data_IF_707333180379
#
_entry.id   IF_707333180379
#
_cell.length_a   1.000
_cell.length_b   1.000
_cell.length_c   1.000
_cell.angle_alpha   90.00
_cell.angle_beta   90.00
_cell.angle_gamma   90.00
#
_symmetry.space_group_name_H-M   'P 1'
#
loop_
_entity.id
_entity.type
_entity.pdbx_description
1 polymer ?
#
# COMPACT_ATOMS: atom_id res chain seq x y z
N UNK A 1 4.45 -7.68 -15.21
CA UNK A 1 3.89 -6.08 -14.38
C UNK A 1 3.49 -5.61 -16.17
N UNK A 2 4.38 -5.81 -16.92
CA UNK A 2 4.26 -4.38 -18.48
C UNK A 2 2.44 -4.72 -19.10
N UNK A 3 1.88 -6.27 -19.00
CA UNK A 3 0.52 -6.51 -18.89
C UNK A 3 -0.48 -5.21 -18.47
N UNK A 4 -0.14 -5.84 -17.17
CA UNK A 4 -1.04 -4.97 -15.76
C UNK A 4 -0.96 -3.49 -16.10
N UNK A 5 0.36 -2.90 -16.64
CA UNK A 5 0.75 -1.17 -16.85
C UNK A 5 -0.12 -0.67 -18.07
N UNK A 6 0.34 -1.55 -18.97
CA UNK A 6 -0.89 -1.60 -20.29
C UNK A 6 -2.00 -1.73 -20.00
N UNK A 7 -2.97 -2.13 -19.24
CA UNK A 7 -4.30 -2.06 -18.38
C UNK A 7 -4.80 -1.17 -18.01
N UNK A 8 -4.31 -0.62 -16.96
CA UNK A 8 -4.09 0.75 -16.50
C UNK A 8 -3.91 1.62 -17.16
N UNK A 9 -2.83 1.98 -18.01
CA UNK A 9 -2.49 2.99 -18.83
C UNK A 9 -3.70 3.37 -19.78
N UNK A 10 -4.61 2.05 -20.46
CA UNK A 10 -5.94 2.43 -21.09
C UNK A 10 -7.03 2.51 -20.26
N UNK A 11 -7.09 2.52 -18.89
CA UNK A 11 -7.89 2.85 -18.35
C UNK A 11 -8.77 4.35 -18.14
N UNK A 12 -9.87 4.76 -18.30
CA UNK A 12 -10.16 5.90 -18.57
C UNK A 12 -9.98 7.09 -17.49
N UNK A 13 -10.01 8.22 -17.39
CA UNK A 13 -9.41 9.28 -16.58
C UNK A 13 -10.30 9.81 -15.72
N UNK A 14 -11.41 9.54 -15.62
CA UNK A 14 -12.98 10.02 -14.42
C UNK A 14 -12.85 9.78 -13.20
N UNK A 15 -11.96 9.13 -12.65
CA UNK A 15 -12.13 9.35 -11.24
C UNK A 15 -10.80 9.30 -10.52
N UNK A 16 -9.94 9.64 -9.52
CA UNK A 16 -9.06 9.27 -8.19
C UNK A 16 -9.05 8.01 -8.11
N UNK A 17 -7.51 7.50 -8.39
CA UNK A 17 -6.86 5.84 -8.37
C UNK A 17 -5.66 6.21 -8.06
N UNK A 18 -5.13 5.10 -7.13
CA UNK A 18 -3.90 4.64 -6.57
C UNK A 18 -3.73 3.10 -7.17
N UNK A 19 -2.89 2.87 -8.14
CA UNK A 19 -2.20 1.55 -8.29
C UNK A 19 -0.62 1.34 -7.94
N UNK A 20 -0.74 0.34 -7.03
CA UNK A 20 0.66 -0.57 -6.96
C UNK A 20 0.83 -1.85 -7.08
N UNK A 21 1.65 -2.23 -8.17
CA UNK A 21 2.05 -3.37 -8.30
C UNK A 21 3.46 -3.93 -8.26
N UNK A 22 3.80 -5.12 -7.73
CA UNK A 22 4.68 -5.71 -7.81
C UNK A 22 4.85 -7.04 -8.66
N UNK A 23 6.08 -7.31 -9.07
CA UNK A 23 6.10 -9.25 -9.39
C UNK A 23 7.51 -9.80 -8.48
N UNK A 24 8.21 -9.48 -7.71
CA UNK A 24 9.04 -10.03 -6.68
C UNK A 24 10.60 -9.46 -7.74
N UNK A 25 10.64 -9.03 -9.01
CA UNK A 25 11.76 -8.40 -9.87
C UNK A 25 11.20 -6.64 -9.64
N UNK A 26 10.15 -6.01 -10.05
CA UNK A 26 9.89 -4.69 -10.03
C UNK A 26 8.41 -4.08 -9.59
N UNK A 27 8.65 -3.16 -9.26
CA UNK A 27 7.54 -2.50 -8.45
C UNK A 27 6.78 -1.10 -9.32
N UNK A 28 5.74 -1.04 -9.47
CA UNK A 28 4.93 0.04 -10.61
C UNK A 28 4.22 0.66 -9.65
N UNK A 29 3.95 1.96 -9.55
CA UNK A 29 3.19 2.35 -9.00
C UNK A 29 2.35 3.55 -9.73
N UNK A 30 1.34 3.53 -9.88
CA UNK A 30 0.50 4.82 -10.29
C UNK A 30 -0.74 5.80 -9.43
N UNK A 31 -0.79 7.31 -9.79
CA UNK A 31 -1.32 7.60 -8.99
C UNK A 31 -2.45 8.53 -10.02
N UNK A 32 -3.59 8.62 -10.42
CA UNK A 32 -4.70 9.30 -10.88
C UNK A 32 -5.86 10.29 -10.15
N UNK A 33 -5.66 11.69 -10.89
CA UNK A 33 -6.74 11.95 -10.18
C UNK A 33 -7.13 13.19 -11.42
N UNK A 34 -8.68 13.05 -11.72
CA UNK A 34 -8.99 13.71 -13.17
C UNK A 34 -8.72 13.37 -14.21
N UNK A 35 -8.45 14.33 -14.79
CA UNK A 35 -8.00 14.12 -16.36
C UNK A 35 -6.19 13.94 -16.66
N UNK A 36 -5.75 13.24 -15.24
CA UNK A 36 -4.14 13.41 -15.07
C UNK A 36 -3.84 11.90 -14.52
N UNK A 37 -3.06 11.02 -15.15
CA UNK A 37 -2.27 9.68 -14.50
C UNK A 37 -0.43 10.35 -14.26
N UNK A 38 -0.25 9.88 -13.21
CA UNK A 38 1.14 9.97 -13.13
C UNK A 38 1.75 8.69 -12.95
N UNK A 39 2.96 8.74 -13.22
CA UNK A 39 3.89 7.26 -12.89
C UNK A 39 4.67 7.56 -11.54
N UNK A 40 4.17 6.86 -10.31
CA UNK A 40 5.03 7.15 -9.41
C UNK A 40 5.88 6.59 -9.10
N UNK A 41 6.41 5.35 -9.49
CA UNK A 41 7.54 4.69 -9.56
C UNK A 41 7.44 3.75 -10.52
N UNK A 42 9.13 3.40 -10.78
CA UNK A 42 9.55 2.34 -11.60
C UNK A 42 11.03 1.69 -10.80
N UNK A 43 10.88 0.30 -10.67
CA UNK A 43 12.44 -0.20 -10.52
C UNK A 43 12.56 -0.98 -9.78
N UNK A 44 13.60 -1.65 -9.16
CA UNK A 44 13.76 -2.83 -8.11
C UNK A 44 14.02 -2.29 -6.98
N UNK A 45 13.64 -0.94 -6.35
CA UNK A 45 13.92 -0.31 -4.83
C UNK A 45 13.29 -1.12 -3.46
N UNK A 46 14.01 -0.96 -2.57
CA UNK A 46 13.42 -1.31 -1.16
C UNK A 46 12.78 -0.74 -0.26
N UNK A 47 11.51 -0.62 -1.33
CA UNK A 47 10.48 0.23 -0.44
C UNK A 47 9.09 1.26 -1.03
N UNK A 48 7.94 0.97 -1.09
CA UNK A 48 7.46 2.22 -1.53
C UNK A 48 6.13 2.04 -0.32
N UNK A 49 5.68 3.32 0.16
CA UNK A 49 4.70 3.59 0.77
C UNK A 49 3.66 4.90 0.13
N UNK A 50 1.94 4.24 0.86
CA UNK A 50 0.93 5.59 -0.15
C UNK A 50 0.19 5.08 1.01
N UNK A 51 -0.96 6.71 0.93
CA UNK A 51 -1.97 6.36 1.97
C UNK A 51 -3.15 7.03 0.99
N UNK A 52 -4.29 8.24 1.54
CA UNK A 52 -5.00 8.44 0.80
C UNK A 52 -4.70 9.55 0.00
N UNK A 53 -3.85 10.55 0.40
CA UNK A 53 -3.45 11.37 -0.31
C UNK A 53 -2.39 11.58 -1.50
N UNK A 54 -2.87 12.62 -2.62
CA UNK A 54 -1.45 12.27 -3.52
C UNK A 54 -0.73 12.30 -3.54
N UNK A 55 0.57 11.74 -4.15
CA UNK A 55 1.81 11.80 -3.30
C UNK A 55 2.47 13.32 -4.41
N UNK A 56 2.10 13.42 -5.76
CA UNK A 56 2.07 13.69 -6.77
C UNK A 56 2.04 15.72 -6.57
N UNK A 57 2.48 16.54 -5.98
CA UNK A 57 1.82 17.96 -5.76
C UNK A 57 1.20 18.75 -7.16
N UNK A 58 0.95 17.85 -8.51
CA UNK A 58 0.41 18.76 -9.43
C UNK A 58 -0.69 17.95 -9.35
N UNK A 59 -1.13 16.80 -8.73
CA UNK A 59 -2.26 16.24 -8.74
C UNK A 59 -3.09 16.27 -7.10
N UNK A 60 -2.58 16.82 -6.40
CA UNK A 60 -2.72 17.39 -4.76
C UNK A 60 -3.26 18.94 -4.87
N UNK A 61 -2.90 19.78 -5.87
CA UNK A 61 -3.65 20.34 -6.61
C UNK A 61 -4.87 20.93 -6.86
N UNK A 62 -5.10 19.32 -7.93
CA UNK A 62 -6.46 19.22 -8.22
C UNK A 62 -7.46 18.39 -7.20
N UNK A 63 -6.87 18.16 -5.87
CA UNK A 63 -7.87 17.72 -5.13
C UNK A 63 -9.07 18.43 -4.83
N UNK A 64 -10.16 18.30 -5.36
CA UNK A 64 -11.36 18.99 -4.13
C UNK A 64 -11.93 19.34 -3.33
N UNK A 65 -11.31 18.37 -2.60
CA UNK A 65 -11.44 17.69 -1.20
C UNK A 65 -9.92 18.06 -0.55
N UNK A 66 -9.43 18.77 0.69
CA UNK A 66 -8.24 18.32 1.22
C UNK A 66 -8.64 16.94 1.77
N UNK A 67 -7.36 16.71 1.97
CA UNK A 67 -7.14 15.20 2.04
C UNK A 67 -7.11 15.46 3.94
N UNK A 68 -7.60 14.49 4.05
CA UNK A 68 -7.61 14.26 6.27
C UNK A 68 -6.24 14.52 6.73
N UNK A 69 -5.88 15.08 7.59
CA UNK A 69 -4.49 15.26 8.57
C UNK A 69 -4.30 13.85 8.74
N UNK A 70 -5.21 12.16 8.88
CA UNK A 70 -4.85 11.24 9.05
C UNK A 70 -4.03 10.73 8.01
N UNK A 71 -3.95 10.99 6.98
CA UNK A 71 -3.45 10.32 5.26
C UNK A 71 -2.15 10.62 5.32
N UNK A 72 -1.95 12.35 5.77
CA UNK A 72 -0.30 12.69 6.01
C UNK A 72 0.43 11.67 7.38
N UNK A 73 -0.71 12.29 8.07
CA UNK A 73 0.21 11.41 9.41
C UNK A 73 0.71 9.71 9.13
N UNK A 74 -0.08 9.30 8.37
CA UNK A 74 0.04 7.79 8.36
C UNK A 74 0.90 7.76 7.21
N UNK A 75 1.32 8.49 6.30
CA UNK A 75 2.41 8.47 5.36
C UNK A 75 3.76 8.69 6.44
N UNK A 76 3.53 9.65 7.03
CA UNK A 76 5.06 10.12 7.87
C UNK A 76 5.23 8.87 8.82
N UNK A 77 4.81 8.38 9.18
CA UNK A 77 4.59 7.15 10.36
C UNK A 77 5.28 5.88 9.43
N UNK A 78 4.34 5.61 8.43
CA UNK A 78 4.54 4.18 7.89
C UNK A 78 6.01 4.70 7.13
N UNK A 79 6.34 5.10 6.93
CA UNK A 79 7.91 6.00 6.09
C UNK A 79 8.77 6.24 6.93
N UNK A 80 8.78 6.66 7.97
CA UNK A 80 9.81 6.42 9.82
C UNK A 80 9.75 4.99 9.90
N UNK A 81 8.74 4.76 10.33
CA UNK A 81 8.71 2.78 11.11
C UNK A 81 9.33 2.33 9.86
N UNK A 82 9.00 2.30 8.69
CA UNK A 82 9.76 1.12 8.10
C UNK A 82 11.02 1.11 7.59
N UNK A 83 11.80 2.24 7.87
CA UNK A 83 13.35 2.35 8.03
C UNK A 83 13.76 1.52 9.18
N UNK A 84 13.42 1.80 10.23
CA UNK A 84 13.46 1.92 11.74
C UNK A 84 13.19 0.04 11.75
N UNK A 85 12.15 -0.51 11.33
CA UNK A 85 11.88 -1.90 11.78
C UNK A 85 12.29 -2.91 10.89
N UNK A 86 12.46 -2.34 8.91
CA UNK A 86 12.52 -3.23 7.96
C UNK A 86 12.10 -4.68 8.21
N UNK A 87 10.61 -4.47 8.16
CA UNK A 87 10.46 -5.12 7.82
C UNK A 87 10.56 -6.38 6.97
N UNK A 88 10.81 -7.45 6.71
CA UNK A 88 11.03 -8.73 5.45
C UNK A 88 10.28 -9.79 5.58
N UNK A 89 9.82 -9.99 6.39
CA UNK A 89 8.35 -11.09 6.45
C UNK A 89 7.24 -10.89 6.14
N UNK A 90 6.36 -11.74 5.24
CA UNK A 90 4.62 -11.14 5.57
C UNK A 90 4.57 -11.17 6.98
N UNK A 91 4.68 -11.84 8.36
CA UNK A 91 4.39 -11.82 9.24
C UNK A 91 4.45 -10.22 10.35
N UNK A 92 5.80 -9.74 10.03
CA UNK A 92 6.41 -8.72 10.44
C UNK A 92 5.96 -7.41 9.74
N UNK A 93 5.42 -7.71 8.38
CA UNK A 93 4.53 -6.60 7.79
C UNK A 93 3.55 -6.42 8.29
N UNK A 94 2.41 -6.94 8.83
CA UNK A 94 1.49 -6.95 9.92
C UNK A 94 1.37 -6.40 10.69
N UNK A 95 2.58 -6.77 11.45
CA UNK A 95 3.00 -6.11 12.51
C UNK A 95 3.53 -4.60 12.64
N UNK A 96 4.08 -4.14 11.57
CA UNK A 96 4.17 -2.98 10.98
C UNK A 96 2.80 -2.19 10.25
N UNK A 97 1.88 -2.97 10.17
CA UNK A 97 0.63 -2.03 9.76
C UNK A 97 0.45 -1.89 10.92
N UNK A 98 0.11 -2.65 11.53
CA UNK A 98 -1.00 -2.54 13.51
C UNK A 98 0.31 -1.20 14.03
N UNK A 99 1.27 -1.28 14.03
CA UNK A 99 2.47 -0.14 14.84
C UNK A 99 1.94 1.04 14.14
N UNK A 100 1.77 1.28 12.65
CA UNK A 100 1.49 2.88 12.08
C UNK A 100 0.03 2.91 12.46
N UNK A 101 -0.56 2.14 12.40
CA UNK A 101 -2.24 2.40 12.63
C UNK A 101 -2.35 2.98 14.17
N UNK A 102 -1.76 2.60 15.24
CA UNK A 102 -1.50 2.39 16.72
C UNK A 102 -0.70 3.98 16.90
N UNK A 103 -0.04 4.14 16.13
CA UNK A 103 0.60 5.90 16.03
C UNK A 103 -0.08 6.80 15.26
N UNK A 104 -0.65 6.10 14.09
CA UNK A 104 -1.79 6.98 13.93
C UNK A 104 -2.77 7.71 14.73
N UNK A 105 -3.58 6.78 15.36
CA UNK A 105 -4.81 6.93 15.80
C UNK A 105 -4.47 6.38 17.34
N UNK A 106 -4.04 7.54 17.90
CA UNK A 106 -3.95 7.27 19.73
C UNK A 106 -4.86 6.80 20.30
N UNK A 107 -5.29 6.16 20.82
CA UNK A 107 -6.81 6.43 21.92
C UNK A 107 -7.79 5.51 21.57
N UNK A 108 -8.15 5.40 20.27
CA UNK A 108 -9.16 4.33 19.83
C UNK A 108 -9.32 3.01 20.58
N UNK A 109 -8.72 2.66 21.72
CA UNK A 109 -8.73 1.62 22.20
C UNK A 109 -10.26 0.83 21.90
N UNK A 110 -10.66 0.27 21.14
CA UNK A 110 -11.40 -1.02 21.79
C UNK A 110 -12.66 -0.47 21.54
N UNK A 111 -13.11 -0.23 19.92
CA UNK A 111 -14.89 -0.80 19.39
C UNK A 111 -15.03 0.93 18.54
N UNK A 112 -14.56 2.23 18.26
CA UNK A 112 -14.64 2.95 17.46
C UNK A 112 -14.07 2.98 16.17
N UNK A 113 -13.88 2.02 15.19
CA UNK A 113 -14.41 2.96 13.98
C UNK A 113 -13.35 2.85 12.88
N UNK A 114 -12.22 3.26 12.86
CA UNK A 114 -11.31 3.47 12.09
C UNK A 114 -9.84 2.60 12.28
N UNK A 115 -9.74 1.46 12.26
CA UNK A 115 -8.28 0.62 12.30
C UNK A 115 -8.56 -0.30 10.73
N UNK A 116 -6.91 -0.43 10.39
CA UNK A 116 -7.22 -1.14 8.89
C UNK A 116 -7.42 -2.86 9.55
N UNK A 117 -9.81 -2.69 9.34
CA UNK A 117 -10.01 -3.74 9.49
C UNK A 117 -9.49 -5.31 8.93
N UNK A 118 -8.69 -4.78 7.65
CA UNK A 118 -8.09 -5.98 7.55
C UNK A 118 -7.08 -5.69 6.67
N UNK A 119 -5.69 -6.50 7.13
CA UNK A 119 -4.23 -6.21 6.76
C UNK A 119 -4.25 -7.65 5.51
N UNK A 120 -3.27 -6.89 4.43
CA UNK A 120 -2.94 -8.24 3.59
C UNK A 120 -1.19 -7.99 3.98
N UNK A 121 -1.10 -9.19 3.79
CA UNK A 121 0.68 -9.30 3.89
C UNK A 121 1.07 -10.18 2.58
N UNK A 122 1.93 -9.78 1.85
CA UNK A 122 2.05 -11.16 0.62
C UNK A 122 3.65 -11.12 0.40
N UNK A 123 4.18 -12.16 0.98
CA UNK A 123 5.45 -12.52 0.22
C UNK A 123 5.62 -13.19 -1.21
N UNK A 124 6.08 -12.68 -2.48
CA UNK A 124 5.89 -12.97 -3.70
C UNK A 124 6.43 -14.46 -4.03
N UNK A 125 7.76 -14.07 -3.67
CA UNK A 125 9.05 -15.30 -3.74
C UNK A 125 8.42 -16.87 -3.35
N UNK A 126 7.86 -16.69 -2.07
CA UNK A 126 7.22 -18.05 -1.35
C UNK A 126 5.72 -18.11 -2.20
N UNK A 127 5.25 -17.35 -2.75
CA UNK A 127 3.89 -17.33 -3.38
C UNK A 127 2.63 -17.52 -1.52
N UNK A 128 3.44 -16.67 -0.75
CA UNK A 128 2.52 -16.63 0.85
C UNK A 128 1.81 -15.88 0.92
N UNK A 129 0.49 -15.89 1.22
CA UNK A 129 0.11 -14.41 1.63
C UNK A 129 -0.87 -14.71 3.08
N UNK A 130 -0.79 -13.87 4.17
CA UNK A 130 -1.33 -13.33 4.95
C UNK A 130 -2.43 -12.88 5.26
N UNK A 131 -3.46 -12.49 5.06
CA UNK A 131 -4.68 -11.98 6.16
C UNK A 131 -5.22 -11.93 7.40
N UNK A 132 -4.52 -10.57 7.86
CA UNK A 132 -5.34 -10.72 9.82
C UNK A 132 -6.74 -9.65 9.25
N UNK A 133 -7.53 -10.14 9.87
CA UNK A 133 -8.75 -9.62 10.71
C UNK A 133 -9.07 -8.72 11.76
N UNK A 134 -8.62 -7.30 11.52
CA UNK A 134 -8.37 -6.55 13.00
C UNK A 134 -7.03 -7.20 13.49
N UNK A 135 -6.29 -5.84 14.37
CA UNK A 135 -4.96 -5.85 15.13
C UNK A 135 -4.76 -6.97 15.96
N UNK A 136 -3.76 -7.31 16.26
CA UNK A 136 -3.37 -8.72 17.22
C UNK A 136 -3.86 -9.92 17.08
N UNK A 137 -5.04 -10.14 15.64
CA UNK A 137 -5.64 -11.10 15.70
C UNK A 137 -4.48 -12.43 15.01
N UNK A 138 -5.11 -13.38 15.02
CA UNK A 138 -4.16 -14.63 14.25
C UNK A 138 -4.67 -14.81 12.95
N UNK A 139 -3.60 -14.19 11.74
CA UNK A 139 -4.02 -13.93 10.48
C UNK A 139 -4.11 -16.03 9.91
N UNK A 140 -4.84 -15.97 9.12
CA UNK A 140 -5.23 -16.48 8.13
C UNK A 140 -4.03 -16.83 6.57
N UNK A 141 -3.44 -18.16 6.46
CA UNK A 141 -2.76 -18.38 5.68
C UNK A 141 -3.10 -18.63 4.43
N UNK A 142 -2.47 -18.20 3.20
CA UNK A 142 -2.89 -18.92 2.26
C UNK A 142 -2.04 -18.95 1.05
N UNK A 143 -1.34 -19.65 0.08
CA UNK A 143 -0.57 -19.79 -0.81
C UNK A 143 -1.11 -19.62 -2.05
N UNK A 144 -0.36 -18.86 -3.06
CA UNK A 144 -0.89 -18.87 -4.47
C UNK A 144 0.35 -19.36 -4.92
N UNK A 145 -0.10 -20.48 -6.23
CA UNK A 145 0.70 -20.62 -6.73
C UNK A 145 0.68 -20.09 -8.27
N UNK A 146 1.40 -18.85 -8.21
CA UNK A 146 1.68 -18.23 -10.02
C UNK A 146 3.10 -18.39 -10.16
N UNK A 147 3.47 -19.70 -11.01
CA UNK A 147 4.80 -19.34 -11.32
C UNK A 147 5.19 -18.03 -11.44
N UNK A 148 5.49 -17.12 -11.10
CA UNK A 148 7.02 -15.95 -11.19
C UNK A 148 7.59 -16.97 -12.35
N UNK A 149 8.02 -16.94 -13.12
CA UNK A 149 8.97 -17.44 -14.42
C UNK A 149 9.98 -17.13 -13.57
N UNK A 150 10.57 -18.07 -13.29
CA UNK A 150 12.23 -18.17 -12.93
C UNK A 150 13.22 -17.17 -14.20
N UNK A 151 13.88 -16.68 -13.36
CA UNK A 151 14.71 -15.60 -14.22
C UNK A 151 15.43 -15.99 -15.81
#
# INVERSE_FOLDING_TARGET
LEQARAAIEGTDLVDGRCWMLADGREFLGFEQLAGERILTRVGPKTGHVHANNCFDPSLRQREAVPRSKASFRRMELASTLYVQQRPDTAAAMLDFFDAVEEAAFPGSASGSGSFATVGLAVELRSGRALLRRGSGTTPTITRFFTPFADP
#
